data_IF_477689789574
#
_entry.id   IF_477689789574
#
_cell.length_a   1.000
_cell.length_b   1.000
_cell.length_c   1.000
_cell.angle_alpha   90.00
_cell.angle_beta   90.00
_cell.angle_gamma   90.00
#
_symmetry.space_group_name_H-M   'P 1'
#
loop_
_entity.id
_entity.type
_entity.pdbx_description
1 polymer ?
#
# COMPACT_ATOMS: atom_id res chain seq x y z
N UNK A 1 -24.68 -11.19 -2.78
CA UNK A 1 -22.86 -12.07 -3.15
C UNK A 1 -22.14 -12.28 -1.67
N UNK A 2 -22.78 -13.30 -1.54
CA UNK A 2 -21.59 -13.81 0.11
C UNK A 2 -20.17 -14.12 0.16
N UNK A 3 -19.77 -13.58 0.49
CA UNK A 3 -18.20 -13.16 0.07
C UNK A 3 -17.92 -14.40 1.20
N UNK A 4 -17.22 -16.13 0.54
CA UNK A 4 -16.97 -17.08 0.92
C UNK A 4 -16.01 -16.54 2.52
N UNK A 5 -15.74 -17.29 3.25
CA UNK A 5 -14.77 -17.10 4.50
C UNK A 5 -13.18 -17.83 3.78
N UNK A 6 -13.06 -18.62 2.66
CA UNK A 6 -11.92 -18.78 2.38
C UNK A 6 -11.34 -17.80 1.70
N UNK A 7 -12.16 -16.98 0.53
CA UNK A 7 -11.83 -16.04 -0.03
C UNK A 7 -11.73 -14.46 0.80
N UNK A 8 -12.00 -14.78 1.96
CA UNK A 8 -11.53 -13.66 3.11
C UNK A 8 -9.73 -14.14 3.77
N UNK A 9 -9.51 -15.25 3.58
CA UNK A 9 -8.11 -16.11 4.01
C UNK A 9 -7.17 -15.96 2.84
N UNK A 10 -7.54 -15.86 1.54
CA UNK A 10 -7.04 -15.76 0.39
C UNK A 10 -6.33 -14.17 0.82
N UNK A 11 -7.46 -13.20 0.70
CA UNK A 11 -6.85 -12.11 1.04
C UNK A 11 -6.14 -11.54 1.88
N UNK A 12 -6.80 -11.94 2.97
CA UNK A 12 -5.47 -11.68 4.39
C UNK A 12 -4.11 -12.20 3.82
N UNK A 13 -3.85 -13.59 3.39
CA UNK A 13 -2.59 -14.11 2.98
C UNK A 13 -2.20 -12.56 1.73
N UNK A 14 -2.43 -12.81 0.81
CA UNK A 14 -2.22 -12.17 -0.20
C UNK A 14 -1.76 -10.64 0.10
N UNK A 15 -2.22 -10.05 1.11
CA UNK A 15 -2.13 -8.75 1.44
C UNK A 15 -1.70 -8.56 2.98
N UNK A 16 -1.76 -9.78 4.02
CA UNK A 16 -0.96 -9.40 4.84
C UNK A 16 0.06 -10.23 4.84
N UNK A 17 0.40 -11.16 4.39
CA UNK A 17 1.67 -12.14 4.21
C UNK A 17 2.43 -10.76 3.94
N UNK A 18 2.55 -10.03 2.54
CA UNK A 18 3.85 -9.12 2.29
C UNK A 18 3.86 -7.90 3.47
N UNK A 19 2.61 -7.57 4.29
CA UNK A 19 2.69 -6.84 5.60
C UNK A 19 3.23 -7.22 6.70
N UNK A 20 3.19 -8.55 6.97
CA UNK A 20 3.75 -9.17 7.85
C UNK A 20 4.94 -9.40 7.91
N UNK A 21 5.86 -9.40 6.57
CA UNK A 21 7.09 -9.79 6.26
C UNK A 21 7.79 -8.63 6.85
N UNK A 22 7.21 -7.12 5.59
CA UNK A 22 8.12 -6.12 6.32
C UNK A 22 7.85 -5.10 7.69
N UNK A 23 6.55 -6.27 8.19
CA UNK A 23 6.74 -5.84 9.48
C UNK A 23 7.79 -6.27 10.13
N UNK A 24 8.34 -7.63 9.97
CA UNK A 24 8.97 -8.42 10.96
C UNK A 24 10.70 -8.07 10.71
N UNK A 25 10.41 -7.38 9.44
CA UNK A 25 12.13 -6.67 8.73
C UNK A 25 12.04 -5.18 8.94
N UNK A 26 11.38 -4.38 10.34
CA UNK A 26 11.20 -3.17 10.97
C UNK A 26 11.47 -2.35 9.88
N UNK A 27 10.36 -2.38 8.68
CA UNK A 27 10.87 -1.69 7.57
C UNK A 27 9.30 -0.51 7.53
N UNK A 28 10.00 0.51 8.47
CA UNK A 28 8.81 1.47 9.23
C UNK A 28 8.01 2.46 8.04
N UNK A 29 9.30 2.87 7.33
CA UNK A 29 9.24 3.57 6.34
C UNK A 29 8.44 3.25 4.92
N UNK A 30 8.54 2.03 4.75
CA UNK A 30 7.60 1.13 3.71
C UNK A 30 6.22 1.30 4.24
N UNK A 31 6.01 1.21 5.23
CA UNK A 31 4.70 0.59 6.67
C UNK A 31 4.16 1.88 5.64
N UNK A 32 4.90 2.50 6.12
CA UNK A 32 4.12 4.54 6.49
C UNK A 32 4.26 4.63 5.18
N UNK A 33 4.87 4.40 3.94
CA UNK A 33 4.31 4.40 2.59
C UNK A 33 3.15 3.86 2.24
N UNK A 34 2.91 2.53 2.33
CA UNK A 34 2.04 1.58 2.21
C UNK A 34 0.94 2.35 2.93
N UNK A 35 0.26 2.78 4.04
CA UNK A 35 -0.76 2.94 4.70
C UNK A 35 -0.99 4.46 4.58
N UNK A 36 -0.08 5.22 3.70
CA UNK A 36 -0.14 6.70 3.30
C UNK A 36 -0.80 6.28 1.83
N UNK A 37 -0.41 5.52 1.14
CA UNK A 37 -1.10 5.27 -0.04
C UNK A 37 -2.51 4.57 -0.37
N UNK A 38 -2.85 3.63 0.95
CA UNK A 38 -4.03 3.36 1.32
C UNK A 38 -5.17 4.69 1.25
N UNK A 39 -4.72 5.36 2.30
CA UNK A 39 -5.85 6.56 2.50
C UNK A 39 -5.90 7.47 1.36
N UNK A 40 -4.91 7.17 0.60
CA UNK A 40 -4.67 8.09 -0.71
C UNK A 40 -5.79 7.41 -1.20
N UNK A 41 -5.81 6.61 -2.03
CA UNK A 41 -6.61 5.37 -2.72
C UNK A 41 -8.02 6.05 -2.13
N UNK A 42 -7.76 5.63 -0.69
CA UNK A 42 -9.63 5.80 -0.22
C UNK A 42 -10.37 7.53 -0.44
N UNK A 43 -8.98 8.60 -0.47
CA UNK A 43 -9.61 9.95 -0.41
C UNK A 43 -10.02 10.46 -2.00
N UNK A 44 -9.07 9.62 -2.89
CA UNK A 44 -9.49 9.75 -4.38
C UNK A 44 -10.93 8.77 -4.85
N UNK A 45 -10.82 7.57 -3.82
CA UNK A 45 -12.24 6.74 -3.96
C UNK A 45 -13.69 8.22 -3.63
N UNK A 46 -13.44 9.13 -2.27
CA UNK A 46 -14.50 9.13 -1.75
C UNK A 46 -14.48 10.94 -2.75
N UNK A 47 -13.79 11.42 -3.56
CA UNK A 47 -13.82 12.90 -4.74
C UNK A 47 -14.40 12.35 -5.77
N UNK A 48 -13.89 11.01 -6.03
CA UNK A 48 -14.70 10.81 -7.60
C UNK A 48 -15.97 10.20 -7.38
N UNK A 49 -16.46 9.43 -6.37
CA UNK A 49 -18.05 9.17 -5.81
C UNK A 49 -18.81 10.45 -5.13
N UNK A 50 -18.08 11.66 -5.11
CA UNK A 50 -18.85 12.74 -4.93
C UNK A 50 -18.81 13.71 -6.42
N UNK A 51 -18.55 12.66 -7.41
CA UNK A 51 -18.25 13.95 -8.97
C UNK A 51 -18.64 12.83 -9.85
N UNK A 52 -18.65 11.73 -10.00
CA UNK A 52 -18.73 10.97 -11.20
C UNK A 52 -19.96 10.07 -11.32
N UNK A 53 -21.09 9.94 -12.15
CA UNK A 53 -21.71 8.89 -11.97
C UNK A 53 -21.28 7.16 -11.54
N UNK A 54 -22.61 7.14 -10.78
CA UNK A 54 -22.13 5.83 -9.74
C UNK A 54 -21.26 4.22 -10.25
N UNK A 55 -21.97 4.59 -11.69
CA UNK A 55 -21.23 2.90 -13.01
C UNK A 55 -19.65 3.63 -13.27
N UNK A 56 -19.97 4.14 -13.07
CA UNK A 56 -18.48 4.81 -14.05
C UNK A 56 -17.21 4.91 -13.09
N UNK A 57 -17.64 5.23 -11.51
CA UNK A 57 -16.75 5.04 -10.32
C UNK A 57 -16.67 4.03 -9.93
N UNK A 58 -17.59 3.01 -9.85
CA UNK A 58 -17.23 1.95 -9.25
C UNK A 58 -15.80 0.81 -10.32
N UNK A 59 -16.29 1.11 -11.99
CA UNK A 59 -15.61 0.01 -13.05
C UNK A 59 -14.53 0.93 -13.33
N UNK A 60 -14.02 1.81 -13.61
CA UNK A 60 -13.09 2.25 -13.27
C UNK A 60 -12.13 2.81 -12.05
N UNK A 61 -12.76 3.43 -10.90
CA UNK A 61 -11.77 2.94 -9.74
C UNK A 61 -11.45 1.61 -9.11
N UNK A 62 -12.63 0.33 -9.29
CA UNK A 62 -12.14 -0.68 -9.48
C UNK A 62 -10.95 -1.46 -9.91
N UNK A 63 -10.95 -1.01 -11.21
CA UNK A 63 -9.43 -1.60 -12.30
C UNK A 63 -8.56 -0.99 -11.56
N UNK A 64 -8.23 0.32 -11.34
CA UNK A 64 -7.01 0.97 -10.94
C UNK A 64 -6.63 0.59 -9.71
N UNK A 65 -7.48 -0.58 -8.88
CA UNK A 65 -6.68 -0.95 -7.76
C UNK A 65 -5.40 -1.91 -7.92
N UNK A 66 -5.69 -2.57 -9.03
CA UNK A 66 -4.27 -4.13 -9.09
C UNK A 66 -3.00 -2.76 -9.40
N UNK A 67 -2.87 -1.63 -10.26
CA UNK A 67 -1.68 -1.42 -10.76
C UNK A 67 -1.29 0.14 -9.85
N UNK A 68 -2.54 0.43 -8.69
CA UNK A 68 -2.37 1.15 -7.65
C UNK A 68 -1.33 0.56 -6.70
N UNK A 69 -1.95 -0.57 -6.56
CA UNK A 69 -1.35 -1.54 -5.28
C UNK A 69 0.48 -1.68 -5.69
N UNK A 70 0.51 -2.65 -6.69
CA UNK A 70 1.78 -2.42 -7.26
C UNK A 70 2.76 -1.06 -7.17
N UNK A 71 2.55 -0.32 -7.54
CA UNK A 71 2.98 1.41 -7.54
C UNK A 71 3.55 1.48 -6.33
N UNK A 72 1.99 1.89 -5.45
CA UNK A 72 2.66 2.38 -4.34
C UNK A 72 3.88 1.04 -3.02
N UNK A 73 3.10 -0.10 -3.30
CA UNK A 73 4.87 -0.98 -3.25
C UNK A 73 6.02 -0.93 -3.45
N UNK A 74 5.85 -0.66 -4.67
CA UNK A 74 7.20 -0.24 -5.05
C UNK A 74 7.98 0.64 -4.79
N UNK A 75 7.02 2.15 -4.47
CA UNK A 75 7.69 3.26 -3.96
C UNK A 75 7.96 3.23 -2.48
N UNK A 76 6.82 2.57 -1.76
CA UNK A 76 7.49 2.15 -0.80
C UNK A 76 9.10 1.47 -0.43
N UNK A 77 8.92 0.32 -1.38
CA UNK A 77 10.28 0.13 -1.80
C UNK A 77 11.36 0.63 -1.57
N UNK A 78 11.14 1.93 -2.44
CA UNK A 78 12.46 2.79 -3.17
C UNK A 78 12.78 3.74 -1.59
N UNK A 79 11.43 4.71 -1.38
CA UNK A 79 11.73 4.91 -0.20
C UNK A 79 12.55 4.09 1.47
N UNK A 80 11.94 2.88 1.56
CA UNK A 80 12.53 2.23 2.63
C UNK A 80 14.42 2.28 2.37
N UNK A 81 14.53 1.91 0.38
CA UNK A 81 16.20 2.10 0.97
C UNK A 81 16.80 2.96 0.88
N UNK A 82 16.55 4.05 0.27
CA UNK A 82 17.10 5.41 0.94
C UNK A 82 17.06 5.78 2.27
N UNK A 83 15.89 5.16 3.12
CA UNK A 83 16.08 5.60 4.60
C UNK A 83 17.04 4.74 5.05
N UNK A 84 17.00 3.43 4.87
CA UNK A 84 17.99 2.80 5.08
C UNK A 84 19.60 3.16 4.45
N UNK A 85 19.68 3.60 3.72
CA UNK A 85 20.97 3.82 3.13
C UNK A 85 21.24 5.38 3.79
N UNK A 86 20.41 6.18 3.87
CA UNK A 86 20.67 7.63 4.84
C UNK A 86 20.93 7.44 6.17
N UNK A 87 20.50 6.57 7.30
CA UNK A 87 20.61 5.53 8.31
C UNK A 87 22.11 5.19 8.37
N UNK A 88 22.37 4.38 7.59
CA UNK A 88 24.06 3.98 7.72
C UNK A 88 24.71 4.75 7.29
N UNK A 89 24.47 5.80 6.45
CA UNK A 89 25.50 7.39 6.19
C UNK A 89 25.67 7.97 7.83
N UNK A 90 24.69 7.90 8.25
CA UNK A 90 24.18 8.84 9.37
C UNK A 90 25.25 8.20 10.74
N UNK A 91 25.28 6.89 10.55
CA UNK A 91 26.29 5.77 11.58
C UNK A 91 27.65 5.93 11.59
N UNK A 92 28.22 5.94 10.09
CA UNK A 92 29.45 6.04 9.76
C UNK A 92 30.03 7.58 9.77
N UNK A 93 29.11 8.67 9.62
CA UNK A 93 29.70 9.60 10.04
C UNK A 93 29.76 10.21 12.01
N UNK A 94 29.46 8.79 12.81
CA UNK A 94 29.38 9.14 14.19
C UNK A 94 30.64 8.12 14.97
N UNK A 95 31.21 7.31 14.09
CA UNK A 95 32.32 6.52 14.48
C UNK A 95 33.75 7.72 13.63
#
# INVERSE_FOLDING_TARGET
MSISFSQIFIVFIFIGGPLLLQIMAKKWTWLATVIAGYILYALWGMVLHSTSDVTEYGTGYGMLIPPYLIFITLLGMFLQKMSDKSKKEKEHLKE
#
